data_IF_704891639144
#
_entry.id   IF_704891639144
#
_cell.length_a   1.000
_cell.length_b   1.000
_cell.length_c   1.000
_cell.angle_alpha   90.00
_cell.angle_beta   90.00
_cell.angle_gamma   90.00
#
_symmetry.space_group_name_H-M   'P 1'
#
loop_
_entity.id
_entity.type
_entity.pdbx_description
1 polymer ?
#
# COMPACT_ATOMS: atom_id res chain seq x y z
N UNK A 1 -12.07 8.18 -16.25
CA UNK A 1 -11.72 6.42 -15.85
C UNK A 1 -11.91 5.84 -14.22
N UNK A 2 -11.81 6.57 -13.23
CA UNK A 2 -11.51 5.51 -12.02
C UNK A 2 -13.25 5.38 -11.56
N UNK A 3 -13.61 6.48 -11.96
CA UNK A 3 -15.76 6.00 -11.64
C UNK A 3 -15.87 4.99 -12.41
N UNK A 4 -15.80 4.87 -13.21
CA UNK A 4 -16.37 3.63 -14.08
C UNK A 4 -15.25 2.16 -13.87
N UNK A 5 -13.83 2.27 -13.17
CA UNK A 5 -13.54 0.87 -12.83
C UNK A 5 -14.29 0.90 -11.49
N UNK A 6 -14.52 1.60 -10.76
CA UNK A 6 -15.27 1.86 -9.58
C UNK A 6 -16.97 0.97 -9.45
N UNK A 7 -17.41 1.38 -10.72
CA UNK A 7 -18.96 0.56 -11.23
C UNK A 7 -18.75 -0.61 -11.80
N UNK A 8 -17.46 -0.64 -12.49
CA UNK A 8 -17.16 -2.40 -12.72
C UNK A 8 -16.47 -2.87 -11.71
N UNK A 9 -15.84 -2.15 -10.34
CA UNK A 9 -15.46 -3.36 -9.38
C UNK A 9 -16.76 -4.09 -8.65
N UNK A 10 -16.08 -4.94 -8.09
CA UNK A 10 -16.76 -5.77 -6.82
C UNK A 10 -16.54 -4.23 -5.81
N UNK A 11 -18.02 -4.67 -4.72
CA UNK A 11 -18.09 -3.69 -4.00
C UNK A 11 -17.46 -3.97 -2.82
N UNK A 12 -17.19 -5.38 -1.89
CA UNK A 12 -16.17 -5.73 -1.19
C UNK A 12 -14.62 -4.78 -1.27
N UNK A 13 -14.15 -4.55 -2.31
CA UNK A 13 -12.74 -4.27 -2.56
C UNK A 13 -12.66 -2.58 -2.13
N UNK A 14 -13.84 -2.05 -2.24
CA UNK A 14 -13.85 -0.36 -2.61
C UNK A 14 -13.34 -0.29 -0.67
N UNK A 15 -13.30 1.13 -0.39
CA UNK A 15 -13.42 1.99 1.24
C UNK A 15 -14.84 2.34 1.39
N UNK A 16 -15.50 1.97 2.22
CA UNK A 16 -16.51 1.71 2.46
C UNK A 16 -17.36 3.46 1.92
N UNK A 17 -16.72 4.50 2.36
CA UNK A 17 -17.24 5.44 1.29
C UNK A 17 -17.46 5.76 -0.15
N UNK A 18 -16.48 5.13 -0.58
CA UNK A 18 -16.56 4.84 -2.27
C UNK A 18 -18.07 3.78 -2.20
N UNK A 19 -17.49 2.90 -1.82
CA UNK A 19 -18.78 1.44 -1.77
C UNK A 19 -19.97 2.21 -1.52
N UNK A 20 -20.38 2.46 -0.52
CA UNK A 20 -21.60 3.37 -0.10
C UNK A 20 -22.55 3.97 -1.28
N UNK A 21 -21.62 4.37 -2.39
CA UNK A 21 -21.83 5.89 -3.72
C UNK A 21 -22.30 5.27 -4.55
N UNK A 22 -21.15 4.00 -4.84
CA UNK A 22 -21.66 2.79 -5.87
C UNK A 22 -22.94 2.16 -5.77
N UNK A 23 -22.75 1.26 -4.71
CA UNK A 23 -24.59 1.02 -4.38
C UNK A 23 -25.34 2.04 -4.52
N UNK A 24 -25.36 3.26 -3.83
CA UNK A 24 -26.41 4.09 -4.14
C UNK A 24 -26.30 4.50 -5.77
N UNK A 25 -25.36 4.15 -6.43
CA UNK A 25 -25.69 4.56 -8.07
C UNK A 25 -26.39 3.69 -8.57
N UNK A 26 -25.91 2.24 -8.25
CA UNK A 26 -26.02 0.93 -8.92
C UNK A 26 -27.38 0.28 -8.75
N UNK A 27 -28.31 1.20 -7.58
CA UNK A 27 -29.66 1.08 -6.89
C UNK A 27 -30.43 1.31 -7.50
N UNK A 28 -30.39 2.43 -8.33
CA UNK A 28 -31.00 3.28 -10.09
C UNK A 28 -30.88 2.87 -10.84
N UNK A 29 -29.70 2.08 -11.11
CA UNK A 29 -28.99 2.05 -12.15
C UNK A 29 -28.30 0.65 -13.01
N UNK A 30 -27.95 0.13 -13.92
CA UNK A 30 -27.03 -0.56 -14.62
C UNK A 30 -26.04 -0.02 -14.85
N UNK A 31 -24.41 -0.84 -14.34
CA UNK A 31 -23.35 -0.42 -15.11
C UNK A 31 -23.11 -0.22 -16.30
N UNK A 32 -24.08 -0.59 -16.99
CA UNK A 32 -24.16 -0.76 -18.87
C UNK A 32 -24.68 0.68 -19.22
N UNK A 33 -25.03 1.34 -18.47
CA UNK A 33 -26.02 2.95 -18.71
C UNK A 33 -25.07 4.46 -18.65
N UNK A 34 -23.68 3.59 -17.99
CA UNK A 34 -22.74 4.58 -17.24
C UNK A 34 -21.39 4.27 -18.72
N UNK A 35 -21.50 5.59 -19.27
CA UNK A 35 -20.63 5.88 -19.97
C UNK A 35 -19.82 6.91 -20.07
N UNK A 36 -18.65 7.33 -20.49
CA UNK A 36 -17.52 8.13 -20.43
C UNK A 36 -17.54 9.22 -21.34
N UNK A 37 -17.13 10.26 -21.06
CA UNK A 37 -17.46 11.66 -21.71
C UNK A 37 -16.31 11.93 -21.87
N UNK A 38 -15.56 12.63 -23.18
CA UNK A 38 -14.17 13.33 -22.83
C UNK A 38 -14.15 13.95 -22.14
N UNK A 39 -12.87 14.49 -21.49
CA UNK A 39 -12.60 15.61 -20.36
C UNK A 39 -13.37 16.83 -21.53
N UNK A 40 -12.97 17.45 -22.61
CA UNK A 40 -13.33 18.39 -23.25
C UNK A 40 -14.85 18.60 -23.95
N UNK A 41 -15.32 17.70 -23.57
CA UNK A 41 -16.91 17.67 -23.83
C UNK A 41 -17.85 16.93 -22.68
N UNK A 42 -17.22 17.33 -21.41
CA UNK A 42 -17.77 17.58 -20.15
C UNK A 42 -18.42 18.91 -19.53
N UNK A 43 -19.79 18.98 -19.47
CA UNK A 43 -20.44 20.33 -19.34
C UNK A 43 -20.40 20.69 -18.15
N UNK A 44 -19.83 19.34 -17.00
CA UNK A 44 -19.62 19.90 -15.64
C UNK A 44 -18.61 20.09 -15.12
N UNK A 45 -17.55 20.00 -16.65
CA UNK A 45 -16.08 20.60 -16.29
C UNK A 45 -16.25 22.30 -16.46
N UNK A 46 -17.27 22.80 -17.03
CA UNK A 46 -17.66 24.08 -17.22
C UNK A 46 -17.47 24.51 -16.08
N UNK A 47 -18.93 24.22 -15.39
CA UNK A 47 -18.90 25.12 -13.79
C UNK A 47 -18.06 24.81 -13.23
N UNK A 48 -17.59 23.60 -12.85
CA UNK A 48 -16.41 23.55 -11.97
C UNK A 48 -15.08 24.14 -12.05
N UNK A 49 -14.26 24.38 -13.30
CA UNK A 49 -13.27 25.64 -12.94
C UNK A 49 -13.94 26.62 -13.21
N UNK A 50 -14.80 27.44 -13.21
CA UNK A 50 -15.11 28.95 -12.48
C UNK A 50 -15.10 29.50 -14.06
N UNK A 51 -17.04 29.69 -14.09
CA UNK A 51 -17.23 30.42 -15.20
C UNK A 51 -18.03 31.38 -14.93
N UNK A 52 -17.80 32.76 -15.70
CA UNK A 52 -19.20 33.91 -15.31
C UNK A 52 -20.36 33.26 -15.79
N UNK A 53 -21.09 33.85 -14.54
CA UNK A 53 -22.79 33.73 -15.09
C UNK A 53 -23.29 33.77 -16.58
N UNK A 54 -22.91 35.30 -16.86
CA UNK A 54 -23.26 35.60 -18.22
C UNK A 54 -22.55 34.84 -19.76
N UNK A 55 -21.28 34.15 -19.20
CA UNK A 55 -21.05 33.36 -20.33
C UNK A 55 -21.73 32.24 -19.80
N UNK A 56 -22.02 31.82 -18.67
CA UNK A 56 -22.89 30.38 -19.07
C UNK A 56 -24.25 30.31 -19.48
N UNK A 57 -24.43 31.47 -19.24
CA UNK A 57 -25.86 31.76 -19.91
C UNK A 57 -25.77 31.49 -21.33
N UNK A 58 -24.78 31.96 -21.88
CA UNK A 58 -24.42 31.52 -23.52
C UNK A 58 -23.73 29.94 -23.63
N UNK A 59 -22.95 29.44 -22.85
CA UNK A 59 -22.83 28.30 -22.84
C UNK A 59 -23.72 27.37 -23.93
N UNK A 60 -23.10 26.90 -24.99
CA UNK A 60 -24.43 26.12 -25.56
C UNK A 60 -23.97 24.59 -25.24
N UNK A 61 -22.68 24.36 -24.71
CA UNK A 61 -22.43 23.32 -24.43
C UNK A 61 -22.76 22.64 -23.46
N UNK A 62 -22.95 23.96 -21.83
CA UNK A 62 -23.61 23.60 -20.73
C UNK A 62 -24.95 23.29 -20.69
N UNK A 63 -25.54 24.08 -22.12
CA UNK A 63 -27.44 23.44 -22.18
C UNK A 63 -27.34 22.78 -22.77
N UNK A 64 -27.04 22.29 -23.96
CA UNK A 64 -27.43 21.13 -25.00
C UNK A 64 -26.50 20.14 -25.37
N UNK A 65 -25.53 20.12 -24.13
CA UNK A 65 -24.14 19.46 -23.97
C UNK A 65 -23.56 18.88 -25.62
N UNK A 66 -22.44 18.03 -25.87
CA UNK A 66 -21.95 17.05 -26.98
C UNK A 66 -23.26 17.12 -28.02
N UNK A 67 -22.92 17.82 -29.39
CA UNK A 67 -23.74 17.83 -30.70
C UNK A 67 -23.64 16.33 -30.66
N UNK A 68 -22.98 14.77 -30.50
CA UNK A 68 -23.22 13.39 -30.95
C UNK A 68 -24.19 13.13 -29.38
N UNK A 69 -24.86 13.72 -28.61
CA UNK A 69 -25.47 13.21 -27.71
C UNK A 69 -26.94 13.43 -28.12
N UNK A 70 -27.54 14.27 -29.45
CA UNK A 70 -28.53 14.63 -29.86
C UNK A 70 -29.01 13.36 -31.33
N UNK A 71 -27.45 12.81 -31.67
CA UNK A 71 -27.61 11.93 -32.53
C UNK A 71 -28.05 10.28 -31.83
N UNK A 72 -28.55 9.03 -32.55
CA UNK A 72 -28.84 7.90 -32.21
C UNK A 72 -27.62 7.40 -31.23
N UNK A 73 -28.10 6.43 -30.32
CA UNK A 73 -26.66 6.20 -29.79
C UNK A 73 -25.82 5.34 -30.31
N UNK A 74 -26.19 4.68 -31.66
CA UNK A 74 -25.02 4.13 -32.52
C UNK A 74 -24.12 5.18 -33.01
N UNK A 75 -24.47 6.24 -33.09
CA UNK A 75 -23.73 7.19 -33.54
C UNK A 75 -22.91 7.99 -32.33
N UNK A 76 -22.90 7.52 -31.30
CA UNK A 76 -22.86 8.04 -29.87
C UNK A 76 -20.32 8.11 -30.04
N UNK A 77 -19.91 9.08 -29.74
CA UNK A 77 -18.34 8.19 -29.70
C UNK A 77 -18.24 7.58 -28.78
N UNK A 78 -17.82 7.00 -28.78
CA UNK A 78 -17.73 5.62 -28.10
C UNK A 78 -15.60 5.79 -27.55
N UNK A 79 -15.32 6.35 -26.97
CA UNK A 79 -13.73 6.40 -26.73
C UNK A 79 -13.67 5.46 -26.39
N UNK A 80 -12.47 4.23 -26.86
CA UNK A 80 -11.90 3.34 -26.52
C UNK A 80 -11.02 3.08 -25.00
N UNK A 81 -12.15 3.04 -24.11
CA UNK A 81 -12.01 3.28 -22.67
C UNK A 81 -10.87 1.85 -22.36
N UNK A 82 -9.52 1.63 -21.96
CA UNK A 82 -8.85 1.10 -21.46
C UNK A 82 -9.70 0.72 -20.01
N UNK A 83 -10.73 0.46 -19.19
CA UNK A 83 -10.72 0.19 -17.40
C UNK A 83 -9.62 0.05 -17.19
N UNK A 84 -9.05 0.49 -16.44
CA UNK A 84 -8.20 0.42 -15.39
C UNK A 84 -8.48 -0.38 -14.45
N UNK A 85 -8.00 -1.66 -14.46
CA UNK A 85 -7.69 -3.04 -13.55
C UNK A 85 -8.40 -2.47 -12.13
N UNK A 86 -9.17 -3.61 -11.23
CA UNK A 86 -9.23 -3.21 -10.38
C UNK A 86 -8.46 -2.64 -9.07
N UNK A 87 -7.46 -3.65 -9.29
CA UNK A 87 -6.15 -3.81 -8.16
C UNK A 87 -5.24 -2.14 -8.50
N UNK A 88 -5.40 -1.57 -9.98
CA UNK A 88 -5.20 -0.36 -9.45
C UNK A 88 -5.69 0.98 -9.47
N UNK A 89 -7.39 0.45 -8.87
CA UNK A 89 -8.08 1.81 -8.40
C UNK A 89 -7.65 2.29 -7.22
N UNK A 90 -8.09 3.21 -7.05
CA UNK A 90 -7.66 4.17 -5.45
C UNK A 90 -8.50 3.78 -4.76
N UNK A 91 -8.63 4.07 -3.47
CA UNK A 91 -9.47 3.73 -2.49
C UNK A 91 -9.95 2.53 -2.27
N UNK A 92 -8.96 1.27 -2.41
CA UNK A 92 -9.27 0.31 -1.94
C UNK A 92 -9.06 -0.07 -0.50
N UNK A 93 -9.91 -0.99 -0.11
CA UNK A 93 -9.89 -1.58 1.33
C UNK A 93 -8.72 -2.60 1.56
N UNK A 94 -7.99 -2.54 1.98
CA UNK A 94 -6.72 -2.91 2.74
C UNK A 94 -7.09 -4.64 2.81
N UNK A 95 -6.25 -5.74 2.09
CA UNK A 95 -6.53 -7.26 2.00
C UNK A 95 -5.98 -7.43 3.51
N UNK A 96 -6.96 -7.67 4.79
CA UNK A 96 -6.64 -7.96 5.82
C UNK A 96 -6.81 -9.71 5.72
N UNK A 97 -5.52 -10.27 5.36
CA UNK A 97 -5.80 -11.79 5.74
C UNK A 97 -5.30 -12.53 7.47
N UNK A 98 -6.91 -12.65 7.27
CA UNK A 98 -7.06 -13.66 8.71
C UNK A 98 -6.90 -14.88 8.23
N UNK A 99 -5.61 -15.45 9.08
CA UNK A 99 -5.52 -16.74 9.36
C UNK A 99 -6.65 -17.28 10.41
N UNK A 100 -7.53 -17.74 10.01
CA UNK A 100 -8.98 -18.69 10.65
C UNK A 100 -7.97 -19.93 10.85
N UNK A 101 -7.08 -20.11 12.27
CA UNK A 101 -6.85 -21.44 12.79
C UNK A 101 -8.20 -21.99 13.70
N UNK A 102 -9.11 -21.85 12.91
CA UNK A 102 -10.46 -23.03 13.44
C UNK A 102 -9.72 -24.30 13.96
N UNK A 103 -9.83 -24.58 15.36
CA UNK A 103 -9.11 -25.63 16.33
C UNK A 103 -10.00 -26.32 16.31
N UNK A 104 -10.38 -27.34 14.56
CA UNK A 104 -10.67 -28.46 14.52
C UNK A 104 -11.06 -28.66 12.84
N UNK A 105 -9.88 -29.47 12.55
CA UNK A 105 -10.05 -30.45 11.39
C UNK A 105 -8.65 -30.85 10.89
N UNK A 106 -8.40 -31.91 11.27
CA UNK A 106 -7.27 -33.22 11.21
C UNK A 106 -5.69 -32.63 11.86
N UNK A 107 -4.89 -33.96 12.07
CA UNK A 107 -3.64 -33.62 12.66
C UNK A 107 -2.81 -33.52 11.84
N UNK A 108 -2.92 -32.93 10.59
CA UNK A 108 -1.45 -32.78 9.38
C UNK A 108 -1.48 -31.47 9.61
N UNK A 109 -2.26 -30.73 9.46
CA UNK A 109 -1.38 -28.82 10.16
C UNK A 109 -0.66 -29.07 11.09
N UNK A 110 -0.78 -29.77 12.66
CA UNK A 110 0.01 -29.19 13.40
C UNK A 110 1.22 -29.77 13.43
N UNK A 111 1.58 -30.96 12.38
CA UNK A 111 2.82 -31.25 11.71
C UNK A 111 3.86 -30.15 10.92
N UNK A 112 2.78 -29.61 9.87
CA UNK A 112 3.48 -28.48 9.27
C UNK A 112 3.91 -27.43 9.87
N UNK A 113 2.77 -26.56 10.98
CA UNK A 113 3.50 -25.83 11.63
C UNK A 113 4.72 -26.51 12.46
N UNK A 114 4.92 -27.45 12.97
CA UNK A 114 5.63 -27.94 14.02
C UNK A 114 7.26 -27.93 12.97
N UNK A 115 6.99 -28.21 12.02
CA UNK A 115 7.88 -28.63 10.66
C UNK A 115 8.04 -27.39 10.17
N UNK A 116 7.42 -25.95 10.64
CA UNK A 116 7.89 -24.62 10.30
C UNK A 116 8.53 -24.23 11.78
N UNK A 117 8.24 -24.60 12.51
CA UNK A 117 8.25 -23.81 13.34
C UNK A 117 9.88 -24.19 13.68
N UNK A 118 10.31 -25.58 13.58
CA UNK A 118 11.28 -26.41 13.93
C UNK A 118 12.44 -25.91 12.69
N UNK A 119 12.24 -25.83 11.34
CA UNK A 119 12.78 -25.11 10.52
C UNK A 119 13.33 -23.95 10.54
N UNK A 120 12.48 -22.94 11.55
CA UNK A 120 12.80 -21.17 11.95
C UNK A 120 13.92 -21.09 12.72
N UNK A 121 13.62 -22.52 14.30
CA UNK A 121 14.96 -22.24 14.94
C UNK A 121 15.96 -23.38 14.13
N UNK A 122 15.76 -23.99 13.71
CA UNK A 122 16.98 -24.87 12.77
C UNK A 122 17.75 -23.73 11.80
N UNK A 123 17.31 -22.74 11.40
CA UNK A 123 17.67 -22.07 10.69
C UNK A 123 18.47 -20.42 11.35
N UNK A 124 17.78 -20.13 12.73
CA UNK A 124 18.55 -19.77 13.87
C UNK A 124 19.62 -20.00 14.53
N UNK A 125 19.72 -21.32 14.66
CA UNK A 125 20.33 -22.66 15.36
C UNK A 125 21.55 -22.64 14.24
N UNK A 126 21.51 -22.74 13.04
CA UNK A 126 22.95 -22.70 11.61
C UNK A 126 23.42 -21.56 11.87
N UNK A 127 22.50 -20.30 11.81
CA UNK A 127 23.22 -18.88 12.17
C UNK A 127 24.29 -18.96 13.30
N UNK A 128 23.75 -19.22 13.90
CA UNK A 128 24.39 -19.17 15.58
C UNK A 128 25.28 -19.68 15.69
N UNK A 129 25.40 -21.18 14.99
CA UNK A 129 26.68 -22.26 14.80
C UNK A 129 27.79 -22.21 13.93
N UNK A 130 27.25 -21.02 13.32
CA UNK A 130 28.50 -20.54 11.73
C UNK A 130 29.08 -19.21 11.90
N UNK A 131 29.32 -18.61 13.53
CA UNK A 131 30.17 -17.72 13.63
C UNK A 131 31.28 -18.60 14.18
N UNK A 132 32.26 -17.69 13.37
CA UNK A 132 33.81 -18.60 13.63
C UNK A 132 33.89 -17.60 15.09
N UNK A 133 34.47 -18.49 15.97
CA UNK A 133 34.58 -18.43 17.60
C UNK A 133 36.07 -17.75 17.32
N UNK A 134 36.04 -16.78 17.33
CA UNK A 134 37.24 -15.72 17.82
C UNK A 134 38.08 -16.27 18.63
N UNK A 135 38.95 -16.77 18.57
CA UNK A 135 40.28 -17.83 19.27
C UNK A 135 40.75 -16.81 19.97
N UNK A 136 40.81 -16.74 21.27
CA UNK A 136 41.88 -16.39 22.27
C UNK A 136 42.92 -16.64 21.99
N UNK A 137 44.04 -16.15 21.33
CA UNK A 137 45.63 -16.59 21.50
C UNK A 137 45.74 -16.06 22.67
N UNK A 138 45.97 -17.42 23.53
CA UNK A 138 46.65 -17.27 24.70
C UNK A 138 48.32 -17.62 24.22
N UNK A 139 48.91 -16.25 24.05
CA UNK A 139 50.13 -16.47 23.88
C UNK A 139 50.97 -16.25 25.27
N UNK A 140 51.61 -17.43 25.84
CA UNK A 140 52.51 -17.45 27.01
C UNK A 140 53.98 -17.21 26.82
N UNK A 141 54.34 -15.96 26.19
CA UNK A 141 55.81 -15.68 26.04
C UNK A 141 56.18 -15.04 27.15
N UNK A 142 57.95 -15.69 27.47
CA UNK A 142 58.41 -15.52 28.53
C UNK A 142 58.88 -13.89 28.61
N UNK A 143 59.14 -13.36 29.75
CA UNK A 143 59.86 -12.06 30.02
C UNK A 143 61.52 -12.53 30.05
N UNK A 144 62.17 -11.88 29.36
CA UNK A 144 63.44 -11.63 30.35
C UNK A 144 63.52 -10.05 30.33
N UNK A 145 64.43 -9.62 31.55
CA UNK A 145 64.42 -8.30 31.86
C UNK A 145 65.22 -7.75 31.19
N UNK A 146 65.17 -6.53 30.92
CA UNK A 146 66.20 -5.10 31.19
C UNK A 146 65.44 -3.79 31.27
N UNK A 147 66.09 -2.79 32.11
CA UNK A 147 65.72 -1.49 32.84
C UNK A 147 65.44 -0.71 31.21
N UNK A 148 64.58 0.48 31.55
CA UNK A 148 65.14 1.91 31.15
C UNK A 148 63.94 2.55 31.04
N UNK A 149 63.75 3.76 31.79
CA UNK A 149 62.98 5.04 31.60
C UNK A 149 61.53 5.19 31.74
N UNK A 150 61.32 5.93 32.52
CA UNK A 150 60.43 7.75 32.65
C UNK A 150 59.29 7.89 31.35
N UNK A 151 58.18 8.18 32.54
CA UNK A 151 57.62 9.36 32.14
C UNK A 151 56.28 9.13 31.76
N UNK A 152 55.18 9.40 31.87
CA UNK A 152 53.70 9.97 30.88
C UNK A 152 52.85 10.13 31.01
N UNK A 153 51.86 10.81 31.95
CA UNK A 153 50.35 11.25 32.54
C UNK A 153 49.50 10.60 31.24
N UNK A 154 48.28 10.20 31.82
CA UNK A 154 46.85 10.48 31.87
C UNK A 154 46.29 10.88 30.24
N UNK A 155 44.74 10.01 29.66
CA UNK A 155 43.84 11.16 30.49
C UNK A 155 42.31 9.90 30.68
N UNK A 156 41.80 10.04 31.19
CA UNK A 156 40.76 9.50 31.47
C UNK A 156 39.75 9.91 30.45
N UNK A 157 38.69 9.01 30.06
CA UNK A 157 37.05 9.79 29.77
C UNK A 157 35.82 8.62 30.81
N UNK A 158 35.23 9.10 31.54
CA UNK A 158 34.62 8.20 32.65
C UNK A 158 33.13 7.78 31.92
N UNK A 159 32.76 6.67 32.35
CA UNK A 159 31.08 6.95 32.17
C UNK A 159 30.44 7.08 33.63
N UNK A 160 29.57 7.67 33.30
CA UNK A 160 28.60 7.65 33.99
C UNK A 160 26.93 7.96 34.21
N UNK A 161 26.34 7.16 35.03
CA UNK A 161 25.18 6.08 35.06
C UNK A 161 23.75 7.41 35.02
N UNK A 162 22.61 6.62 35.18
CA UNK A 162 21.13 7.34 35.02
C UNK A 162 21.17 7.93 35.76
N UNK A 163 19.90 9.17 35.61
CA UNK A 163 18.79 9.26 36.94
C UNK A 163 17.37 9.87 35.79
N UNK A 164 16.35 9.36 36.71
CA UNK A 164 14.87 9.47 36.10
C UNK A 164 14.11 10.80 36.99
N UNK A 165 13.04 11.38 35.92
CA UNK A 165 11.84 11.82 36.42
C UNK A 165 12.25 13.32 37.41
N UNK A 166 11.40 13.99 37.37
CA UNK A 166 9.68 14.13 37.29
C UNK A 166 9.01 14.24 36.36
#
# INVERSE_FOLDING_TARGET
MVVLGWLNSESSRLKTYVDNRVEQILDGTDVSQWRYINTKDNPADIISRGIDAQELARSVMWWNGPSYLSLPETQWSHPTIKLTPCYELPEQRPVKLVFDCNRGVNGHYQRIFELAVTCSCYYLAVTVFQLPQKQEVNSSARIPDTKGDQIGRSYNFKKSTKRRIP
#
